data_IF_232953016593
#
_entry.id   IF_232953016593
#
_cell.length_a   1.000
_cell.length_b   1.000
_cell.length_c   1.000
_cell.angle_alpha   90.00
_cell.angle_beta   90.00
_cell.angle_gamma   90.00
#
_symmetry.space_group_name_H-M   'P 1'
#
loop_
_entity.id
_entity.type
_entity.pdbx_description
1 polymer ?
#
# COMPACT_ATOMS: atom_id res chain seq x y z
N UNK A 1 11.94 18.10 11.20
CA UNK A 1 11.23 17.05 10.95
C UNK A 1 12.88 16.24 10.75
N UNK A 2 12.58 14.90 11.21
CA UNK A 2 14.24 14.11 10.93
C UNK A 2 13.61 13.15 9.45
N UNK A 3 13.11 13.11 9.19
CA UNK A 3 12.57 12.29 7.14
C UNK A 3 11.74 13.26 6.82
N UNK A 4 11.80 13.02 5.42
CA UNK A 4 11.01 13.48 4.43
C UNK A 4 10.33 12.46 3.76
N UNK A 5 9.21 12.79 3.04
CA UNK A 5 8.55 12.57 2.09
C UNK A 5 9.09 12.87 1.26
N UNK A 6 9.28 11.66 0.08
CA UNK A 6 9.60 11.87 -1.24
C UNK A 6 8.89 12.36 -2.20
N UNK A 7 7.43 11.00 -2.21
CA UNK A 7 6.76 11.00 -3.35
C UNK A 7 5.77 9.83 -2.63
N UNK A 8 4.35 10.28 -3.43
CA UNK A 8 3.35 9.24 -3.62
C UNK A 8 3.88 8.36 -4.10
N UNK A 9 4.01 6.88 -3.46
CA UNK A 9 5.06 5.41 -4.36
C UNK A 9 3.61 4.95 -5.04
N UNK A 10 2.46 4.75 -4.14
CA UNK A 10 0.94 3.98 -4.84
C UNK A 10 -0.08 4.09 -4.25
N UNK A 11 -0.83 4.19 -5.08
CA UNK A 11 -2.20 4.27 -4.38
C UNK A 11 -2.93 2.63 -4.47
N UNK A 12 -2.85 1.86 -3.56
CA UNK A 12 -3.84 0.43 -3.19
C UNK A 12 -5.39 0.44 -3.11
N UNK A 13 -5.52 -0.56 -4.32
CA UNK A 13 -7.43 -0.97 -4.78
C UNK A 13 -7.03 -2.15 -4.29
N UNK A 14 -8.35 -2.48 -3.31
CA UNK A 14 -8.98 -3.75 -3.00
C UNK A 14 -9.90 -3.91 -4.08
N UNK A 15 -9.76 -4.82 -4.51
CA UNK A 15 -10.42 -5.72 -5.78
C UNK A 15 -10.68 -7.37 -5.41
N UNK A 16 -11.73 -7.86 -5.45
CA UNK A 16 -12.45 -9.58 -5.51
C UNK A 16 -11.88 -10.13 -6.84
N UNK A 17 -11.79 -9.98 -7.83
CA UNK A 17 -11.16 -10.01 -9.32
C UNK A 17 -10.15 -9.13 -10.04
N UNK A 18 -8.93 -9.65 -10.17
CA UNK A 18 -8.49 -8.58 -10.36
C UNK A 18 -8.52 -8.06 -12.21
N UNK A 19 -9.00 -9.00 -13.28
CA UNK A 19 -9.15 -9.30 -14.20
C UNK A 19 -9.81 -7.64 -14.79
N UNK A 20 -11.09 -7.15 -14.15
CA UNK A 20 -11.48 -6.21 -14.85
C UNK A 20 -10.91 -4.86 -14.33
N UNK A 21 -10.35 -4.64 -13.51
CA UNK A 21 -9.78 -3.35 -12.85
C UNK A 21 -8.27 -3.67 -13.57
N UNK A 22 -7.69 -4.47 -14.01
CA UNK A 22 -6.44 -4.87 -14.95
C UNK A 22 -7.04 -4.54 -16.47
N UNK A 23 -8.04 -4.43 -16.36
CA UNK A 23 -8.23 -4.10 -18.08
C UNK A 23 -7.92 -2.39 -17.83
N UNK A 24 -8.95 -2.47 -16.71
CA UNK A 24 -9.20 -0.73 -17.08
C UNK A 24 -7.92 0.26 -16.82
N UNK A 25 -7.35 -0.33 -16.25
CA UNK A 25 -5.98 0.24 -15.71
C UNK A 25 -5.18 0.04 -16.52
N UNK A 26 -4.74 -1.08 -17.39
CA UNK A 26 -3.65 -1.38 -18.24
C UNK A 26 -4.20 -1.65 -19.72
N UNK A 27 -5.62 -1.87 -20.19
CA UNK A 27 -6.00 -1.52 -21.53
C UNK A 27 -6.61 -0.22 -21.66
N UNK A 28 -7.73 0.17 -21.26
CA UNK A 28 -8.23 1.50 -21.16
C UNK A 28 -7.44 2.45 -20.81
N UNK A 29 -6.75 2.66 -19.74
CA UNK A 29 -5.87 3.86 -19.86
C UNK A 29 -4.54 3.64 -19.61
N UNK A 30 -4.17 2.57 -20.53
CA UNK A 30 -2.98 2.43 -21.04
C UNK A 30 -1.25 2.06 -20.26
N UNK A 31 -2.00 2.22 -18.40
CA UNK A 31 -0.68 2.03 -17.87
C UNK A 31 0.05 0.63 -17.75
N UNK A 32 0.99 0.59 -18.13
CA UNK A 32 2.02 -0.47 -18.33
C UNK A 32 1.76 -1.51 -16.70
N UNK A 33 1.75 -2.33 -17.19
CA UNK A 33 1.54 -3.63 -15.71
C UNK A 33 3.08 -4.00 -15.56
N UNK A 34 3.75 -3.65 -14.89
CA UNK A 34 5.37 -4.40 -14.01
C UNK A 34 5.81 -5.29 -14.12
N UNK A 35 4.98 -5.52 -13.15
CA UNK A 35 4.50 -6.90 -12.21
C UNK A 35 3.68 -7.61 -11.43
N UNK A 36 2.92 -8.95 -11.24
CA UNK A 36 2.57 -9.55 -10.56
C UNK A 36 2.92 -10.59 -9.19
N UNK A 37 2.62 -9.85 -8.10
CA UNK A 37 3.48 -10.35 -7.14
C UNK A 37 2.71 -11.01 -5.61
N UNK A 38 3.08 -12.29 -5.15
CA UNK A 38 2.41 -12.48 -4.10
C UNK A 38 2.61 -12.10 -2.83
N UNK A 39 2.30 -11.49 -2.04
CA UNK A 39 3.18 -10.59 -0.56
C UNK A 39 2.23 -11.80 0.16
N UNK A 40 3.31 -12.81 0.83
CA UNK A 40 2.67 -13.97 1.80
C UNK A 40 1.98 -13.54 3.23
N UNK A 41 3.32 -12.71 3.95
CA UNK A 41 2.87 -11.73 4.79
C UNK A 41 1.50 -10.73 4.92
N UNK A 42 1.25 -10.52 3.86
CA UNK A 42 -0.11 -9.27 3.83
C UNK A 42 -1.13 -10.10 3.22
N UNK A 43 -0.95 -11.75 3.00
CA UNK A 43 -2.16 -12.46 2.33
C UNK A 43 -2.70 -11.85 1.46
N UNK A 44 -2.14 -11.46 0.07
CA UNK A 44 -2.30 -10.49 -0.91
C UNK A 44 -1.26 -11.29 -2.48
N UNK A 45 -2.60 -10.98 -3.46
CA UNK A 45 -1.66 -10.95 -4.87
C UNK A 45 -1.92 -9.34 -5.07
N UNK A 46 -0.30 -8.79 -5.84
CA UNK A 46 -0.39 -7.17 -6.03
C UNK A 46 -0.28 -7.66 -7.65
N UNK A 47 -0.69 -6.94 -8.44
CA UNK A 47 -0.50 -6.57 -9.46
C UNK A 47 -0.27 -4.76 -9.63
N UNK A 48 0.98 -4.41 -10.53
CA UNK A 48 1.62 -3.41 -9.79
C UNK A 48 1.42 -2.61 -11.35
N UNK A 49 0.88 -1.46 -11.85
CA UNK A 49 0.64 -0.78 -12.72
C UNK A 49 1.29 0.23 -12.69
N UNK A 50 2.55 0.65 -13.26
CA UNK A 50 3.31 1.52 -13.05
C UNK A 50 3.56 3.17 -14.29
N UNK A 51 3.01 3.95 -13.89
CA UNK A 51 2.89 5.65 -14.87
C UNK A 51 4.34 5.86 -15.19
N UNK A 52 5.02 5.53 -14.26
CA UNK A 52 6.32 6.30 -14.46
C UNK A 52 6.75 7.28 -13.43
N UNK A 53 5.71 7.34 -12.62
CA UNK A 53 5.53 8.18 -11.75
C UNK A 53 4.93 8.56 -10.42
N UNK A 54 4.51 7.21 -10.38
CA UNK A 54 3.57 6.55 -9.38
C UNK A 54 3.06 5.35 -9.90
N UNK A 55 2.46 4.59 -8.83
CA UNK A 55 2.15 3.00 -9.43
C UNK A 55 0.22 3.02 -8.66
N UNK A 56 -0.16 1.95 -9.40
CA UNK A 56 -1.55 1.68 -9.00
C UNK A 56 -1.54 0.16 -8.51
N UNK A 57 -1.61 0.20 -7.42
CA UNK A 57 -1.59 -1.75 -7.04
C UNK A 57 -2.91 -2.13 -6.95
N UNK A 58 -3.43 -3.22 -7.67
CA UNK A 58 -4.37 -4.15 -7.44
C UNK A 58 -4.11 -5.24 -6.19
N UNK A 59 -4.68 -4.92 -5.00
CA UNK A 59 -4.78 -6.26 -3.83
C UNK A 59 -5.89 -7.10 -3.60
N UNK A 60 -5.74 -8.65 -4.31
CA UNK A 60 -6.57 -9.56 -4.12
C UNK A 60 -5.98 -10.64 -2.74
N UNK A 61 -7.22 -10.45 -2.50
CA UNK A 61 -6.80 -11.40 -1.32
C UNK A 61 -6.59 -13.07 -1.33
N UNK A 62 -5.32 -12.75 -0.53
CA UNK A 62 -4.97 -15.22 -0.95
C UNK A 62 -5.84 -15.96 -0.08
N UNK A 63 -6.53 -15.57 1.30
CA UNK A 63 -7.14 -15.73 2.08
C UNK A 63 -8.07 -15.08 3.02
N UNK A 64 -9.16 -15.58 3.39
CA UNK A 64 -10.48 -15.19 4.12
C UNK A 64 -9.92 -14.11 4.96
N UNK A 65 -8.84 -14.38 5.47
CA UNK A 65 -8.76 -13.68 6.96
C UNK A 65 -7.57 -12.80 6.51
N UNK A 66 -7.36 -12.54 5.24
CA UNK A 66 -6.56 -11.37 4.86
C UNK A 66 -7.28 -10.24 4.86
N UNK A 67 -6.82 -8.35 5.15
CA UNK A 67 -7.34 -7.24 5.63
C UNK A 67 -8.04 -7.15 4.69
N UNK A 68 -7.50 -7.63 3.34
CA UNK A 68 -8.36 -7.11 2.59
C UNK A 68 -10.06 -7.73 1.62
N UNK A 69 -9.80 -9.32 2.23
CA UNK A 69 -10.83 -9.50 2.67
C UNK A 69 -12.22 -9.24 3.70
N UNK A 70 -11.28 -8.43 4.44
CA UNK A 70 -12.78 -7.77 5.46
C UNK A 70 -12.87 -6.32 4.99
N UNK A 71 -11.91 -5.89 4.41
CA UNK A 71 -12.18 -4.66 3.91
C UNK A 71 -13.33 -4.78 2.80
N UNK A 72 -13.45 -5.59 1.81
CA UNK A 72 -14.56 -5.79 0.67
C UNK A 72 -15.38 -6.43 1.45
N UNK A 73 -15.96 -7.09 2.36
CA UNK A 73 -16.77 -7.09 3.00
C UNK A 73 -17.53 -6.02 3.47
N UNK A 74 -16.48 -5.21 4.12
CA UNK A 74 -17.34 -3.91 4.82
C UNK A 74 -17.43 -2.68 3.67
N UNK A 75 -16.56 -2.90 2.92
CA UNK A 75 -17.21 -1.29 2.18
C UNK A 75 -16.88 -1.90 0.50
N UNK A 76 -16.85 -3.01 0.04
CA UNK A 76 -16.78 -3.08 -1.67
C UNK A 76 -15.57 -3.31 -2.26
N UNK A 77 -15.32 -3.20 -3.56
CA UNK A 77 -14.55 -2.83 -4.10
C UNK A 77 -13.60 -1.29 -3.85
N UNK A 78 -12.50 -0.76 -3.72
CA UNK A 78 -12.16 0.58 -3.59
C UNK A 78 -10.98 1.16 -3.28
N UNK A 79 -10.80 2.05 -2.80
CA UNK A 79 -9.25 2.65 -2.40
C UNK A 79 -9.30 2.33 -1.62
N UNK A 80 -7.63 1.15 -0.97
CA UNK A 80 -7.51 0.86 0.59
C UNK A 80 -6.66 1.63 1.01
N UNK A 81 -5.49 1.78 0.73
CA UNK A 81 -4.45 3.13 1.21
C UNK A 81 -3.44 3.58 0.23
N UNK A 82 -3.07 4.56 0.58
CA UNK A 82 -1.71 5.43 0.38
C UNK A 82 -0.59 5.50 0.87
N UNK A 83 0.34 4.87 0.07
CA UNK A 83 1.57 4.97 0.04
C UNK A 83 2.64 6.20 -0.49
N UNK A 84 3.50 6.31 0.94
CA UNK A 84 4.12 7.60 0.94
C UNK A 84 5.82 7.01 0.76
N UNK A 85 6.70 7.40 -0.32
CA UNK A 85 8.09 6.86 -0.53
C UNK A 85 8.73 8.07 0.51
N UNK A 86 9.53 7.62 1.19
CA UNK A 86 10.25 8.13 2.48
C UNK A 86 11.95 7.72 2.51
N UNK A 87 12.38 8.96 2.78
CA UNK A 87 13.96 8.22 2.75
C UNK A 87 14.53 7.85 3.75
N UNK A 88 13.81 7.66 5.02
CA UNK A 88 14.47 7.06 6.27
C UNK A 88 13.23 6.25 6.81
N UNK A 89 12.37 5.27 6.94
CA UNK A 89 11.25 4.47 7.34
C UNK A 89 11.54 4.38 9.06
N UNK A 90 12.76 3.87 9.47
CA UNK A 90 13.08 3.73 11.00
C UNK A 90 13.02 5.36 11.82
N UNK A 91 13.51 6.34 11.06
CA UNK A 91 13.57 7.63 11.54
C UNK A 91 12.28 8.28 11.64
N UNK A 92 11.50 8.01 9.92
CA UNK A 92 9.64 8.37 10.26
C UNK A 92 9.23 7.85 11.61
N UNK A 93 9.19 6.24 11.94
CA UNK A 93 8.14 5.74 12.75
C UNK A 93 8.77 6.11 13.73
N UNK A 94 9.96 6.70 14.17
CA UNK A 94 10.32 7.15 15.74
C UNK A 94 10.11 8.21 15.82
N UNK A 95 9.75 9.31 14.87
CA UNK A 95 9.41 10.66 15.35
C UNK A 95 7.78 11.16 15.22
N UNK A 96 6.94 10.05 14.41
CA UNK A 96 5.69 9.99 14.10
C UNK A 96 5.29 9.72 15.85
N UNK A 97 6.04 8.41 15.96
CA UNK A 97 5.50 7.57 17.59
C UNK A 97 5.75 8.95 19.19
N UNK A 98 6.53 10.14 18.84
CA UNK A 98 7.00 11.16 19.74
C UNK A 98 6.28 11.63 19.45
N UNK A 99 5.31 12.39 18.25
CA UNK A 99 4.15 13.03 17.83
C UNK A 99 2.74 12.37 17.89
N UNK A 100 2.90 11.76 18.45
CA UNK A 100 1.59 11.05 18.60
C UNK A 100 0.73 10.35 17.69
N UNK A 101 1.79 10.43 17.31
CA UNK A 101 0.89 9.27 15.97
C UNK A 101 0.89 7.37 15.97
N UNK A 102 -0.38 7.20 16.27
CA UNK A 102 -0.83 5.63 16.77
C UNK A 102 -0.25 4.92 15.05
N UNK A 103 0.80 4.18 15.58
CA UNK A 103 1.63 3.37 14.39
C UNK A 103 0.56 1.70 14.69
N UNK A 104 0.27 1.22 13.39
CA UNK A 104 -0.26 -0.04 13.63
C UNK A 104 1.34 -0.91 13.17
N UNK A 105 1.93 -0.18 12.46
CA UNK A 105 3.65 -1.35 12.73
C UNK A 105 4.61 -0.34 13.25
N UNK A 106 4.90 -1.09 14.25
CA UNK A 106 6.31 0.00 15.23
C UNK A 106 7.32 -0.28 14.58
N UNK A 107 7.88 -1.16 13.59
CA UNK A 107 9.13 -1.56 12.74
C UNK A 107 8.80 -2.08 11.58
N UNK A 108 9.86 -1.49 10.83
CA UNK A 108 9.20 -1.76 9.17
C UNK A 108 9.64 -3.14 9.07
N UNK A 109 8.74 -3.66 8.05
CA UNK A 109 8.85 -5.01 7.58
C UNK A 109 8.94 -5.24 5.83
N UNK A 110 8.82 -6.30 5.03
CA UNK A 110 8.80 -6.12 3.95
C UNK A 110 7.44 -6.43 3.06
N UNK A 111 7.32 -5.21 2.06
CA UNK A 111 6.28 -5.49 1.05
C UNK A 111 6.32 -5.65 -0.24
N UNK A 112 5.66 -5.94 -0.71
CA UNK A 112 5.48 -5.10 -2.35
C UNK A 112 7.29 -5.08 -2.72
N UNK A 113 7.95 -5.93 -3.95
CA UNK A 113 9.17 -5.57 -4.48
C UNK A 113 10.31 -5.14 -3.71
N UNK A 114 10.05 -5.94 -2.68
CA UNK A 114 11.45 -5.69 -1.54
C UNK A 114 11.24 -4.39 -0.95
N UNK A 115 10.55 -3.83 -0.87
CA UNK A 115 10.42 -1.89 -0.07
C UNK A 115 9.98 -2.37 1.81
N UNK A 116 10.66 -2.08 2.21
CA UNK A 116 10.17 -1.64 3.84
C UNK A 116 9.14 -1.11 3.78
N UNK A 117 8.19 -1.54 4.59
CA UNK A 117 7.01 -0.55 4.77
C UNK A 117 6.10 -0.62 6.24
N UNK A 118 5.74 0.15 6.43
CA UNK A 118 4.74 0.14 7.68
C UNK A 118 3.58 1.12 7.84
N UNK A 119 2.47 0.46 8.48
CA UNK A 119 1.11 1.39 8.50
C UNK A 119 1.12 2.57 9.56
N UNK A 120 0.17 3.12 9.29
CA UNK A 120 -0.14 4.09 10.19
C UNK A 120 -1.56 4.03 10.46
N UNK A 121 -2.08 4.30 11.75
CA UNK A 121 -3.59 3.83 12.16
C UNK A 121 -3.94 4.86 11.82
N UNK A 122 -5.16 4.75 10.94
CA UNK A 122 -6.50 5.80 10.38
C UNK A 122 -6.88 6.97 11.18
N UNK A 123 -7.22 6.67 12.51
CA UNK A 123 -7.19 7.32 13.66
C UNK A 123 -6.62 8.98 13.61
N UNK A 124 -5.18 8.24 13.06
CA UNK A 124 -3.74 9.03 13.41
C UNK A 124 -4.05 10.11 11.60
N UNK A 125 -4.45 9.45 10.92
CA UNK A 125 -4.26 10.22 9.64
C UNK A 125 -5.58 10.50 8.84
N UNK A 126 -6.40 11.49 9.55
CA UNK A 126 -7.94 11.74 8.87
C UNK A 126 -8.66 10.58 8.64
N UNK A 127 -8.47 9.33 8.63
CA UNK A 127 -9.47 8.40 8.10
C UNK A 127 -9.37 7.31 6.88
N UNK A 128 -8.05 7.73 6.70
CA UNK A 128 -7.58 7.19 5.25
C UNK A 128 -6.30 6.23 5.82
N UNK A 129 -5.92 5.29 5.88
CA UNK A 129 -4.98 4.19 5.64
C UNK A 129 -3.50 4.26 5.27
N UNK A 130 -2.41 4.95 5.99
CA UNK A 130 -1.06 5.43 5.17
C UNK A 130 -0.39 4.17 5.38
N UNK A 131 0.30 3.95 4.42
CA UNK A 131 1.65 3.02 4.20
C UNK A 131 2.54 3.91 4.02
N UNK A 132 3.92 3.72 5.04
CA UNK A 132 5.12 4.18 4.87
C UNK A 132 6.11 3.52 3.71
N UNK A 133 6.84 3.75 2.90
CA UNK A 133 7.52 2.46 2.49
C UNK A 133 8.92 3.62 2.37
N UNK A 134 9.86 2.66 2.29
CA UNK A 134 11.60 3.13 1.60
C UNK A 134 12.18 1.81 0.96
N UNK A 135 12.63 2.36 0.04
CA UNK A 135 13.24 1.72 -1.38
C UNK A 135 14.70 0.57 -0.65
N UNK A 136 14.61 -0.60 -0.87
CA UNK A 136 15.27 -1.65 -0.44
C UNK A 136 17.04 -1.26 -0.19
#
# INVERSE_FOLDING_TARGET
MNFKILAIEHVAIAVDDAKEPADVFGNLLGIKNTSTEEVVNQKVITDIFDTGAGKIELLKATTDDSPISKFLEKRGRGVHHIAFLVDNLSLALDELSDRGVQLIDRAPRVGAEGMLIAFLHPSSTSGVLVELCQKP
#
